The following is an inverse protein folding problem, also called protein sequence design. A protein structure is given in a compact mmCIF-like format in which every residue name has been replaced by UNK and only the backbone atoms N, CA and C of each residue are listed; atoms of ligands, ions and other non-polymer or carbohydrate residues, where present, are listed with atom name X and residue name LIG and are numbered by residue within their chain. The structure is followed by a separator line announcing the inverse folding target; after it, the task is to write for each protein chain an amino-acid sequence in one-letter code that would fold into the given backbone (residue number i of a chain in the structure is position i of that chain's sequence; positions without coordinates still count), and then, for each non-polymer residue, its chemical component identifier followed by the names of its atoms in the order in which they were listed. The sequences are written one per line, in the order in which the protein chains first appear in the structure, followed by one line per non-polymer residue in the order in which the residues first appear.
data_IF_336844671645
#
_entry.id   IF_336844671645
#
_cell.length_a   1.000
_cell.length_b   1.000
_cell.length_c   1.000
_cell.angle_alpha   90.00
_cell.angle_beta   90.00
_cell.angle_gamma   90.00
#
_symmetry.space_group_name_H-M   'P 1'
#
loop_
_entity.id
_entity.type
_entity.pdbx_description
1 polymer ?
#
# COMPACT_ATOMS: atom_id res chain seq x y z
N UNK A 1 -12.13 -7.98 -26.44
CA UNK A 1 -12.33 -6.85 -26.25
C UNK A 1 -11.92 -6.82 -25.19
N UNK A 2 -11.08 -6.20 -25.28
CA UNK A 2 -10.72 -5.74 -23.30
C UNK A 2 -11.56 -5.42 -22.72
N UNK A 3 -11.68 -6.17 -21.27
CA UNK A 3 -12.44 -5.68 -20.61
C UNK A 3 -12.70 -4.47 -19.13
N UNK A 4 -11.62 -3.89 -19.59
CA UNK A 4 -11.05 -2.83 -19.12
C UNK A 4 -11.36 -1.28 -19.40
N UNK A 5 -11.93 -0.27 -18.73
CA UNK A 5 -12.67 0.87 -19.32
C UNK A 5 -11.15 1.70 -19.69
N UNK A 6 -11.13 2.58 -20.80
CA UNK A 6 -10.18 2.83 -20.73
C UNK A 6 -9.67 4.17 -19.83
N UNK A 7 -10.38 4.88 -18.94
CA UNK A 7 -10.01 5.65 -17.95
C UNK A 7 -9.37 4.64 -16.46
N UNK A 8 -9.54 3.44 -16.57
CA UNK A 8 -8.53 2.52 -15.92
C UNK A 8 -7.14 2.24 -16.48
N UNK A 9 -7.13 2.35 -17.59
CA UNK A 9 -5.78 2.06 -18.04
C UNK A 9 -5.13 3.04 -18.38
N UNK A 10 -5.12 4.64 -18.31
CA UNK A 10 -4.53 5.74 -18.52
C UNK A 10 -4.27 6.59 -16.67
N UNK A 11 -4.35 5.67 -15.34
CA UNK A 11 -4.23 5.63 -14.26
C UNK A 11 -2.70 5.68 -14.39
N UNK A 12 -1.57 5.95 -13.75
CA UNK A 12 -0.54 5.76 -13.54
C UNK A 12 -0.56 4.69 -12.07
N UNK A 13 0.34 3.70 -12.28
CA UNK A 13 0.44 3.27 -10.93
C UNK A 13 0.95 3.80 -9.95
N UNK A 14 0.79 3.56 -8.50
CA UNK A 14 0.89 4.34 -7.51
C UNK A 14 1.94 3.78 -6.73
N UNK A 15 2.85 4.84 -6.96
CA UNK A 15 3.94 4.54 -6.10
C UNK A 15 4.18 4.92 -4.84
N UNK A 16 3.04 5.46 -4.29
CA UNK A 16 2.66 5.02 -2.77
C UNK A 16 2.61 3.80 -2.37
N UNK A 17 1.75 3.12 -3.15
CA UNK A 17 0.93 2.05 -3.24
C UNK A 17 2.24 0.74 -3.24
N UNK A 18 3.02 1.39 -4.65
CA UNK A 18 4.05 0.18 -4.84
C UNK A 18 5.36 0.51 -3.81
N UNK A 19 5.56 1.34 -2.92
CA UNK A 19 6.78 0.99 -2.16
C UNK A 19 5.94 0.38 -0.30
N UNK A 20 4.26 0.38 -0.51
CA UNK A 20 3.53 -0.04 0.56
C UNK A 20 4.23 -1.91 0.14
N UNK A 21 3.62 -2.42 -0.81
CA UNK A 21 3.88 -3.59 -1.35
C UNK A 21 5.21 -4.29 -0.77
N UNK A 22 6.33 -3.34 -1.43
CA UNK A 22 7.46 -3.73 -1.05
C UNK A 22 8.42 -4.12 0.18
N UNK A 23 7.43 -3.02 1.20
CA UNK A 23 7.82 -2.89 2.52
C UNK A 23 7.18 -4.01 2.93
N UNK A 24 5.95 -4.58 2.79
CA UNK A 24 5.20 -5.80 2.90
C UNK A 24 5.75 -7.37 2.90
N UNK A 25 6.45 -7.25 1.78
CA UNK A 25 7.21 -8.44 1.06
C UNK A 25 8.42 -8.50 1.93
N UNK A 26 9.12 -7.42 1.91
CA UNK A 26 10.31 -7.82 2.61
C UNK A 26 9.96 -8.32 4.30
N UNK A 27 9.28 -7.24 4.57
CA UNK A 27 8.24 -8.27 6.51
C UNK A 27 8.41 -9.86 5.94
N UNK A 28 7.83 -10.02 5.01
CA UNK A 28 7.23 -11.72 4.79
C UNK A 28 8.29 -12.32 4.96
N UNK A 29 9.74 -11.92 4.35
CA UNK A 29 10.95 -12.40 4.02
C UNK A 29 12.19 -12.13 5.29
N UNK A 30 11.40 -11.85 6.38
CA UNK A 30 12.08 -11.98 7.81
C UNK A 30 12.56 -10.67 8.07
N UNK A 31 12.83 -9.76 7.10
CA UNK A 31 13.30 -8.55 7.12
C UNK A 31 12.74 -7.85 8.02
N UNK A 32 13.62 -7.15 9.03
CA UNK A 32 12.90 -5.91 10.30
C UNK A 32 13.06 -4.82 8.98
N UNK A 33 11.83 -4.13 9.14
CA UNK A 33 11.35 -3.00 8.37
C UNK A 33 10.29 -2.21 9.17
N UNK A 34 11.00 -1.00 9.46
CA UNK A 34 10.31 -0.13 9.98
C UNK A 34 9.37 0.93 9.26
N UNK A 35 8.78 0.56 9.08
CA UNK A 35 7.24 1.50 8.03
C UNK A 35 7.12 2.86 9.06
N UNK A 36 7.53 3.94 7.71
CA UNK A 36 7.36 5.01 8.43
C UNK A 36 6.27 5.86 7.31
N UNK A 37 5.63 5.13 6.09
CA UNK A 37 4.79 5.35 5.53
C UNK A 37 3.05 5.41 5.42
N UNK A 38 2.98 4.58 6.75
CA UNK A 38 1.14 5.05 7.39
C UNK A 38 1.26 5.96 7.56
N UNK A 39 0.01 6.50 6.97
CA UNK A 39 -0.53 8.20 7.46
C UNK A 39 -1.73 7.86 8.36
N UNK A 40 -2.16 7.07 8.95
CA UNK A 40 -2.84 6.15 10.05
C UNK A 40 -2.29 5.90 11.67
N UNK A 41 -3.18 5.99 12.28
CA UNK A 41 -2.54 6.42 13.63
C UNK A 41 -2.61 5.06 13.75
N UNK A 42 -1.06 4.24 14.61
CA UNK A 42 -0.57 3.36 15.40
C UNK A 42 -2.30 2.98 16.59
N UNK A 43 -2.82 4.08 16.89
CA UNK A 43 -3.76 3.93 18.05
C UNK A 43 -4.67 3.15 17.58
N UNK A 44 -5.95 1.99 18.44
CA UNK A 44 -6.99 2.06 18.12
C UNK A 44 -8.51 2.99 18.21
N UNK A 45 -9.22 2.94 17.63
CA UNK A 45 -10.35 4.18 18.14
C UNK A 45 -10.86 3.58 19.05
N UNK A 46 -10.60 4.38 20.24
CA UNK A 46 -11.53 3.93 21.48
C UNK A 46 -12.56 4.07 21.63
N UNK A 47 -13.20 3.24 22.33
CA UNK A 47 -14.81 2.39 22.46
C UNK A 47 -15.55 3.74 22.94
N UNK A 48 -15.04 5.17 23.43
CA UNK A 48 -16.61 5.82 24.18
C UNK A 48 -15.80 7.06 24.20
#
# INVERSE_FOLDING_TARGET
MDVLSARLTALSPSETFAMAQKSNELKAQGIDVINMSVGEPDFTTPEH
#
